data_IF_853433714909
#
_entry.id   IF_853433714909
#
_cell.length_a   1.000
_cell.length_b   1.000
_cell.length_c   1.000
_cell.angle_alpha   90.00
_cell.angle_beta   90.00
_cell.angle_gamma   90.00
#
_symmetry.space_group_name_H-M   'P 1'
#
loop_
_entity.id
_entity.type
_entity.pdbx_description
1 polymer ?
#
# COMPACT_ATOMS: atom_id res chain seq x y z
N UNK A 1 2.53 -16.80 5.50
CA UNK A 1 1.61 -16.03 4.60
C UNK A 1 1.96 -14.60 4.49
N UNK A 2 2.12 -13.96 3.40
CA UNK A 2 2.40 -13.07 3.05
C UNK A 2 1.02 -11.57 2.64
N UNK A 3 1.08 -10.62 3.20
CA UNK A 3 -0.31 -9.66 3.06
C UNK A 3 0.14 -8.63 2.75
N UNK A 4 0.26 -8.10 1.64
CA UNK A 4 0.01 -6.23 1.19
C UNK A 4 -1.33 -5.82 1.03
N UNK A 5 -0.82 -4.27 1.78
CA UNK A 5 -2.48 -3.72 1.59
C UNK A 5 -1.98 -2.59 0.50
N UNK A 6 -3.29 -2.51 -0.43
CA UNK A 6 -3.03 -1.40 -1.42
C UNK A 6 -4.29 -0.32 -1.02
N UNK A 7 -3.93 0.97 -1.05
CA UNK A 7 -4.79 1.87 -1.04
C UNK A 7 -4.20 2.99 -2.10
N UNK A 8 -5.37 3.84 -2.57
CA UNK A 8 -5.35 5.48 -2.82
C UNK A 8 -7.02 5.52 -2.96
N UNK A 9 -6.22 7.08 -2.38
CA UNK A 9 -7.85 8.16 -2.75
C UNK A 9 -7.91 9.10 -3.51
N UNK A 10 -6.79 9.48 -4.33
CA UNK A 10 -6.70 10.34 -5.51
C UNK A 10 -6.07 10.04 -6.85
N UNK A 11 -6.36 10.33 -8.20
CA UNK A 11 -6.29 9.93 -9.16
C UNK A 11 -4.53 9.80 -9.26
N UNK A 12 -3.90 9.49 -10.46
CA UNK A 12 -2.20 9.42 -10.33
C UNK A 12 -2.09 9.16 -12.29
N UNK A 13 -1.14 9.51 -12.59
CA UNK A 13 -0.69 9.20 -13.90
C UNK A 13 -1.20 8.31 -14.52
N UNK A 14 -1.92 7.43 -14.16
CA UNK A 14 -2.32 6.05 -14.35
C UNK A 14 -3.81 5.95 -14.97
N UNK A 15 -4.48 6.97 -14.07
CA UNK A 15 -6.18 7.19 -14.20
C UNK A 15 -6.74 7.26 -12.63
N UNK A 16 -7.54 6.81 -12.48
CA UNK A 16 -8.68 6.93 -10.96
C UNK A 16 -8.14 5.94 -10.13
N UNK A 17 -8.40 5.99 -8.67
CA UNK A 17 -7.70 5.13 -8.28
C UNK A 17 -7.95 4.19 -7.95
N UNK A 18 -9.13 3.26 -8.75
CA UNK A 18 -9.28 1.95 -8.99
C UNK A 18 -8.57 1.63 -10.30
N UNK A 19 -8.39 2.62 -11.08
CA UNK A 19 -7.22 1.93 -12.37
C UNK A 19 -5.94 2.00 -11.76
N UNK A 20 -5.72 3.24 -10.63
CA UNK A 20 -4.58 2.26 -10.41
C UNK A 20 -4.13 0.93 -9.67
N UNK A 21 -4.76 1.01 -8.61
CA UNK A 21 -4.49 -0.32 -7.69
C UNK A 21 -4.82 -1.66 -9.15
N UNK A 22 -5.54 -1.60 -9.89
CA UNK A 22 -5.88 -2.07 -10.86
C UNK A 22 -4.54 -2.73 -12.02
N UNK A 23 -3.54 -1.32 -12.24
CA UNK A 23 -2.80 -1.45 -12.84
C UNK A 23 -1.43 -1.81 -12.03
N UNK A 24 -1.06 -1.74 -10.80
CA UNK A 24 -0.12 -1.69 -9.89
C UNK A 24 -0.55 -3.80 -9.45
N UNK A 25 -1.66 -4.18 -9.90
CA UNK A 25 -2.01 -5.78 -9.68
C UNK A 25 -1.32 -6.30 -11.01
N UNK A 26 -0.76 -5.32 -12.21
CA UNK A 26 -0.51 -6.13 -13.39
C UNK A 26 0.99 -5.74 -13.50
N UNK A 27 1.44 -5.13 -12.86
CA UNK A 27 3.04 -5.01 -12.68
C UNK A 27 3.96 -5.89 -11.55
N UNK A 28 2.80 -5.94 -10.27
CA UNK A 28 3.26 -6.86 -9.92
C UNK A 28 4.40 -7.87 -10.14
N UNK A 29 3.91 -8.67 -10.41
CA UNK A 29 4.89 -9.67 -11.12
C UNK A 29 6.24 -9.43 -12.00
N UNK A 30 6.06 -8.54 -12.69
CA UNK A 30 7.67 -7.64 -13.12
C UNK A 30 8.36 -7.13 -11.76
N UNK A 31 8.22 -6.77 -10.43
CA UNK A 31 8.94 -7.19 -9.51
C UNK A 31 8.94 -8.22 -8.50
N UNK A 32 9.11 -9.48 -9.27
CA UNK A 32 9.19 -10.69 -8.67
C UNK A 32 7.88 -10.88 -7.61
N UNK A 33 6.55 -10.47 -7.11
CA UNK A 33 5.42 -10.64 -6.95
C UNK A 33 4.48 -11.25 -6.96
N UNK A 34 4.23 -12.49 -6.69
CA UNK A 34 3.04 -13.05 -7.62
C UNK A 34 1.84 -12.88 -6.64
N UNK A 35 0.78 -12.13 -7.01
CA UNK A 35 -0.51 -12.27 -6.70
C UNK A 35 -1.71 -13.73 -6.75
N UNK A 36 -1.53 -14.52 -5.74
CA UNK A 36 -2.40 -15.60 -5.29
C UNK A 36 -3.64 -15.09 -4.84
N UNK A 37 -4.37 -13.72 -4.55
CA UNK A 37 -5.69 -13.71 -3.82
C UNK A 37 -5.49 -12.19 -3.61
N UNK A 38 -6.97 -11.67 -4.37
CA UNK A 38 -7.37 -10.15 -4.11
C UNK A 38 -8.61 -10.13 -3.12
N UNK A 39 -8.66 -8.98 -2.42
CA UNK A 39 -9.76 -9.02 -1.41
C UNK A 39 -10.64 -7.96 -2.49
N UNK A 40 -12.28 -7.84 -2.31
CA UNK A 40 -12.81 -7.03 -2.93
C UNK A 40 -11.97 -5.53 -2.30
N UNK A 41 -12.56 -4.47 -2.99
CA UNK A 41 -12.15 -3.33 -2.41
C UNK A 41 -13.19 -2.94 -1.58
N UNK A 42 -12.65 -2.08 -0.66
CA UNK A 42 -13.61 -1.42 0.18
C UNK A 42 -13.13 0.20 0.69
N UNK A 43 -13.82 1.06 1.01
CA UNK A 43 -13.78 2.52 1.37
C UNK A 43 -13.23 2.73 2.56
N UNK A 44 -12.39 3.25 2.98
CA UNK A 44 -11.90 3.90 4.17
C UNK A 44 -11.93 5.65 4.11
N UNK A 45 -12.56 6.10 5.35
CA UNK A 45 -12.25 7.59 5.44
C UNK A 45 -10.85 7.91 5.69
N UNK A 46 -9.73 9.10 5.61
CA UNK A 46 -8.92 9.30 5.62
C UNK A 46 -8.46 9.54 7.53
N UNK A 47 -9.63 9.57 8.27
CA UNK A 47 -9.50 9.10 9.78
C UNK A 47 -9.57 7.94 10.02
N UNK A 48 -10.30 6.77 9.27
CA UNK A 48 -10.13 5.65 9.02
C UNK A 48 -8.28 4.71 9.07
N UNK A 49 -8.54 5.54 8.03
CA UNK A 49 -6.88 4.66 7.60
C UNK A 49 -5.68 4.99 8.02
N UNK A 50 -5.72 6.56 8.78
CA UNK A 50 -4.43 7.03 9.47
C UNK A 50 -4.76 7.15 10.75
N UNK A 51 -6.20 7.15 12.00
CA UNK A 51 -6.44 6.82 13.21
C UNK A 51 -5.21 7.36 14.10
N UNK A 52 -6.29 7.55 14.81
CA UNK A 52 -5.35 8.38 16.15
C UNK A 52 -5.46 9.65 16.59
N UNK A 53 -4.86 9.53 17.85
CA UNK A 53 -5.30 10.81 18.45
C UNK A 53 -4.56 12.08 18.16
N UNK A 54 -3.65 11.88 17.52
CA UNK A 54 -3.15 13.23 16.63
C UNK A 54 -3.47 14.04 15.15
N UNK A 55 -4.22 13.32 14.57
CA UNK A 55 -4.52 13.50 13.51
C UNK A 55 -6.12 14.82 13.74
N UNK A 56 -5.58 16.26 13.24
CA UNK A 56 -6.51 17.21 13.37
C UNK A 56 -8.23 16.59 13.71
N UNK A 57 -8.88 17.28 14.40
CA UNK A 57 -10.27 16.92 13.95
C UNK A 57 -10.73 16.76 12.94
N UNK A 58 -10.80 17.79 12.04
CA UNK A 58 -11.15 17.88 10.82
C UNK A 58 -10.65 17.29 9.63
N UNK A 59 -9.96 16.05 9.40
CA UNK A 59 -9.04 15.40 8.55
C UNK A 59 -9.94 15.13 7.43
N UNK A 60 -10.69 16.20 6.77
CA UNK A 60 -11.03 16.29 5.13
C UNK A 60 -10.26 15.96 4.22
N UNK A 61 -10.87 14.54 3.27
CA UNK A 61 -10.01 14.78 1.99
C UNK A 61 -10.80 13.34 1.28
N UNK A 62 -10.45 13.28 0.17
CA UNK A 62 -11.65 12.05 -0.23
C UNK A 62 -11.19 10.14 0.36
N UNK A 63 -12.05 10.12 -0.04
CA UNK A 63 -11.91 8.78 0.90
C UNK A 63 -10.90 7.52 0.04
N UNK A 64 -10.39 6.61 0.72
CA UNK A 64 -9.65 5.87 -0.11
C UNK A 64 -10.27 4.81 -0.51
N UNK A 65 -10.15 4.11 -1.72
CA UNK A 65 -10.19 2.56 -1.93
C UNK A 65 -9.12 1.50 -1.64
N UNK A 66 -9.38 1.07 -0.72
CA UNK A 66 -8.61 -0.33 -0.53
C UNK A 66 -8.42 -1.32 -1.10
N UNK A 67 -7.83 -2.56 -1.11
CA UNK A 67 -7.72 -3.60 -1.30
C UNK A 67 -6.53 -4.71 -0.72
N UNK A 68 -6.90 -5.70 0.01
CA UNK A 68 -5.81 -6.76 0.45
C UNK A 68 -5.23 -7.72 -0.36
N UNK A 69 -3.83 -7.73 -0.62
CA UNK A 69 -3.60 -8.94 -1.49
C UNK A 69 -2.74 -9.98 -0.93
N UNK A 70 -2.82 -11.04 -1.32
CA UNK A 70 -2.62 -12.59 -1.19
C UNK A 70 -1.15 -12.72 -1.86
N UNK A 71 0.06 -12.26 -1.54
CA UNK A 71 1.12 -12.90 -2.70
C UNK A 71 2.32 -13.63 -2.33
N UNK A 72 2.84 -14.29 -2.86
CA UNK A 72 4.13 -14.91 -2.92
C UNK A 72 5.29 -14.50 -3.97
N UNK A 73 6.31 -14.39 -3.00
CA UNK A 73 7.41 -14.13 -3.50
C UNK A 73 9.17 -14.80 -2.95
N UNK A 74 10.64 -15.07 -3.59
CA UNK A 74 11.40 -15.34 -3.33
C UNK A 74 12.29 -14.27 -2.57
N UNK A 75 11.40 -12.64 -2.82
CA UNK A 75 12.37 -11.64 -2.18
C UNK A 75 12.27 -12.30 -0.44
N UNK A 76 13.45 -11.53 0.30
CA UNK A 76 13.20 -11.60 1.30
C UNK A 76 12.48 -9.82 1.75
N UNK A 77 12.18 -10.18 3.30
CA UNK A 77 11.07 -9.31 3.72
C UNK A 77 11.76 -7.80 3.51
N UNK A 78 13.00 -7.72 3.49
CA UNK A 78 13.30 -6.24 3.50
C UNK A 78 13.60 -5.90 2.30
N UNK A 79 13.67 -6.53 1.01
CA UNK A 79 13.75 -6.33 -0.53
C UNK A 79 12.34 -6.42 -1.21
N UNK A 80 11.16 -6.74 -0.45
CA UNK A 80 9.95 -6.90 -0.71
C UNK A 80 9.48 -5.18 -0.30
N UNK A 81 9.61 -5.00 1.18
CA UNK A 81 9.14 -4.04 1.27
C UNK A 81 9.72 -2.57 0.41
N UNK A 82 11.05 -2.94 -0.12
CA UNK A 82 11.81 -1.46 -1.12
C UNK A 82 11.13 -1.66 -2.65
N UNK A 83 10.71 -2.93 -2.57
CA UNK A 83 9.59 -2.98 -4.18
C UNK A 83 8.59 -2.48 -3.72
N UNK A 84 8.14 -2.62 -3.14
CA UNK A 84 6.51 -2.00 -2.83
C UNK A 84 6.76 -0.08 -2.81
N UNK A 85 7.80 0.31 -2.25
CA UNK A 85 7.80 1.69 -2.47
C UNK A 85 8.77 2.13 -3.18
N UNK A 86 9.23 1.26 -4.29
CA UNK A 86 9.55 1.89 -5.70
C UNK A 86 8.49 1.96 -6.66
N UNK A 87 7.34 0.91 -6.45
CA UNK A 87 6.27 0.92 -7.10
C UNK A 87 5.59 2.28 -6.82
N UNK A 88 5.07 2.42 -5.64
CA UNK A 88 4.69 3.40 -5.50
C UNK A 88 5.12 5.03 -5.87
N UNK A 89 6.56 4.69 -5.61
CA UNK A 89 7.46 6.09 -6.29
C UNK A 89 7.43 6.21 -7.82
N UNK A 90 7.24 4.93 -8.37
CA UNK A 90 7.19 5.15 -10.22
C UNK A 90 5.59 5.24 -10.48
N UNK A 91 4.57 5.52 -9.59
CA UNK A 91 3.09 6.04 -9.54
C UNK A 91 3.22 6.99 -9.76
N UNK A 92 3.75 8.04 -9.07
CA UNK A 92 4.25 9.13 -9.03
C UNK A 92 3.27 10.05 -7.61
N UNK A 93 3.74 8.69 -6.64
CA UNK A 93 3.47 9.35 -5.25
C UNK A 93 5.04 10.36 -4.88
N UNK A 94 5.25 11.37 -4.02
CA UNK A 94 6.29 11.98 -3.57
C UNK A 94 6.60 13.13 -2.47
N UNK A 95 7.13 13.17 -1.99
CA UNK A 95 7.48 14.11 -0.76
C UNK A 95 6.90 15.08 -0.53
N UNK A 96 6.23 16.22 -2.03
CA UNK A 96 5.53 16.87 -1.96
C UNK A 96 3.77 17.15 -1.81
N UNK A 97 3.97 15.59 -1.46
CA UNK A 97 2.27 15.32 -1.52
C UNK A 97 2.20 15.67 -0.04
N UNK A 98 1.01 15.51 0.63
CA UNK A 98 0.58 15.64 1.59
C UNK A 98 0.08 14.07 1.82
N UNK A 99 0.01 13.60 3.41
CA UNK A 99 0.35 11.97 3.98
C UNK A 99 -1.49 11.59 3.64
N UNK A 100 -2.78 12.51 3.27
CA UNK A 100 -3.30 11.85 3.33
C UNK A 100 -4.02 12.34 1.94
N UNK A 101 -3.21 12.52 1.15
CA UNK A 101 -3.76 12.42 -0.33
C UNK A 101 -2.72 11.71 -1.15
N UNK A 102 -2.71 10.03 -1.41
CA UNK A 102 -1.73 9.52 -2.07
C UNK A 102 -2.44 9.17 -3.22
N UNK A 103 -1.74 8.84 -4.71
CA UNK A 103 -2.01 8.34 -5.66
C UNK A 103 -1.86 6.86 -5.86
N UNK A 104 -1.03 6.38 -4.77
CA UNK A 104 -0.93 4.90 -4.81
C UNK A 104 -0.25 4.78 -3.11
N UNK A 105 -0.92 3.98 -2.53
CA UNK A 105 -0.33 3.47 -0.96
C UNK A 105 -0.07 1.73 -0.87
N UNK A 106 1.03 1.46 -0.46
CA UNK A 106 1.36 0.02 -0.57
C UNK A 106 2.18 -0.17 0.86
N UNK A 107 1.50 -1.35 1.72
CA UNK A 107 1.85 -1.65 3.05
C UNK A 107 2.47 -3.00 3.16
N UNK A 108 3.10 -3.58 3.46
CA UNK A 108 3.62 -5.12 4.06
C UNK A 108 2.39 -5.26 5.39
N UNK A 109 1.55 -6.00 5.18
CA UNK A 109 0.97 -6.00 6.68
C UNK A 109 1.40 -7.75 7.02
N UNK A 110 2.08 -8.45 6.64
CA UNK A 110 2.35 -9.75 7.17
C UNK A 110 3.42 -10.30 6.26
N UNK A 111 4.42 -10.91 6.83
CA UNK A 111 5.54 -11.45 6.07
C UNK A 111 6.06 -13.18 6.84
N UNK A 112 5.07 -14.09 6.32
CA UNK A 112 5.50 -15.52 7.18
C UNK A 112 4.78 -15.26 8.68
N UNK A 113 5.25 -15.30 9.60
CA UNK A 113 5.20 -15.58 10.96
C UNK A 113 5.55 -14.32 11.49
N UNK A 114 6.14 -13.39 10.77
CA UNK A 114 5.66 -12.06 11.35
C UNK A 114 5.07 -10.77 10.88
N UNK A 115 4.09 -10.42 11.61
CA UNK A 115 2.94 -9.62 11.40
C UNK A 115 3.46 -8.21 11.33
N UNK A 116 3.17 -8.00 9.63
CA UNK A 116 4.39 -6.87 9.31
C UNK A 116 3.33 -5.28 10.22
N UNK A 117 4.01 -4.74 10.42
CA UNK A 117 3.72 -3.31 10.24
C UNK A 117 3.76 -2.52 9.22
N UNK A 118 3.19 -1.40 8.99
CA UNK A 118 3.32 -0.75 7.69
C UNK A 118 4.56 -0.14 7.60
N UNK A 119 4.38 0.13 8.94
CA UNK A 119 5.79 1.11 9.74
C UNK A 119 7.00 0.63 9.56
N UNK A 120 7.79 -0.52 9.84
CA UNK A 120 8.45 -1.24 9.45
C UNK A 120 9.36 -1.03 8.97
N UNK A 121 10.56 -0.21 9.32
CA UNK A 121 11.72 -0.28 8.18
C UNK A 121 12.30 -1.30 7.92
N UNK A 122 13.29 -1.51 6.58
CA UNK A 122 14.28 -2.42 6.14
C UNK A 122 15.02 -2.95 7.39
N UNK A 123 15.25 -2.46 8.27
CA UNK A 123 16.11 -2.88 9.36
C UNK A 123 15.82 -3.30 10.72
N UNK A 124 14.01 -2.92 10.76
CA UNK A 124 13.10 -3.31 12.04
C UNK A 124 13.22 -4.98 12.20
N UNK A 125 13.24 -5.10 13.11
CA UNK A 125 13.02 -6.78 13.49
C UNK A 125 12.00 -7.05 13.86
N UNK A 126 10.83 -8.08 12.93
CA UNK A 126 9.67 -8.48 13.12
C UNK A 126 9.95 -9.98 13.36
N UNK A 127 10.09 -10.04 14.24
CA UNK A 127 10.49 -11.80 14.53
C UNK A 127 9.83 -12.14 16.22
#
# INVERSE_FOLDING_TARGET
MILVGMGANIPSKIGTPIETLLHVCRIMPDYNIIIIKRSNFFLTSPLEKFGGKQLPKQVKGPWFINCVLKVRTRLPHTQLFSKLKLIEKNIGRNHSQSRFNRPCDLDLLSFGDKVGETKVSPGDQIS
#
